data_IF_250109141735
#
_entry.id   IF_250109141735
#
_cell.length_a   1.000
_cell.length_b   1.000
_cell.length_c   1.000
_cell.angle_alpha   90.00
_cell.angle_beta   90.00
_cell.angle_gamma   90.00
#
_symmetry.space_group_name_H-M   'P 1'
#
loop_
_entity.id
_entity.type
_entity.pdbx_description
1 polymer ?
#
# COMPACT_ATOMS: atom_id res chain seq x y z
N UNK A 1 5.26 31.51 57.99
CA UNK A 1 5.25 30.71 56.83
C UNK A 1 6.48 29.87 56.74
N UNK A 2 7.37 29.47 57.67
CA UNK A 2 7.86 28.33 57.32
C UNK A 2 7.47 27.03 58.04
N UNK A 3 6.18 26.91 58.93
CA UNK A 3 5.02 25.96 59.16
C UNK A 3 4.61 25.01 58.18
N UNK A 4 4.37 25.79 57.24
CA UNK A 4 3.23 25.46 56.20
C UNK A 4 4.65 24.86 55.27
N UNK A 5 5.24 25.37 54.66
CA UNK A 5 6.36 24.94 54.09
C UNK A 5 7.11 23.45 54.50
N UNK A 6 7.38 23.17 55.43
CA UNK A 6 7.46 22.20 56.35
C UNK A 6 6.91 20.42 56.39
N UNK A 7 5.41 21.58 56.28
CA UNK A 7 3.99 19.94 55.70
C UNK A 7 4.63 19.73 54.77
N UNK A 8 4.19 20.27 53.88
CA UNK A 8 4.32 20.46 52.21
C UNK A 8 5.57 19.52 51.82
N UNK A 9 6.29 19.22 52.63
CA UNK A 9 7.33 18.60 52.36
C UNK A 9 7.50 17.21 52.69
N UNK A 10 6.66 17.26 53.93
CA UNK A 10 6.88 15.95 54.74
C UNK A 10 5.74 15.32 53.76
N UNK A 11 4.82 15.49 52.92
CA UNK A 11 3.61 15.02 52.32
C UNK A 11 4.13 14.55 51.14
N UNK A 12 5.12 15.55 50.20
CA UNK A 12 5.87 14.79 49.31
C UNK A 12 6.92 13.64 49.26
N UNK A 13 7.61 13.44 50.50
CA UNK A 13 8.45 12.46 51.09
C UNK A 13 7.64 11.10 51.14
N UNK A 14 6.86 11.39 51.73
CA UNK A 14 5.28 10.28 52.02
C UNK A 14 5.40 9.72 50.98
N UNK A 15 4.55 10.32 49.61
CA UNK A 15 4.59 9.83 48.44
C UNK A 15 5.06 8.83 47.65
N UNK A 16 6.93 9.23 47.94
CA UNK A 16 8.07 8.75 47.54
C UNK A 16 8.19 7.29 48.50
N UNK A 17 7.79 7.18 49.45
CA UNK A 17 8.09 5.97 50.31
C UNK A 17 7.10 4.95 49.90
N UNK A 18 5.82 5.46 49.54
CA UNK A 18 4.66 4.33 48.56
C UNK A 18 4.85 3.63 47.66
N UNK A 19 5.97 3.57 46.82
CA UNK A 19 6.41 3.49 45.88
C UNK A 19 8.08 2.14 45.64
N UNK A 20 7.81 1.38 46.52
CA UNK A 20 9.03 0.27 46.31
C UNK A 20 8.51 -0.78 44.83
N UNK A 21 9.39 -0.77 43.93
CA UNK A 21 10.23 -2.05 43.07
C UNK A 21 8.91 -3.01 43.23
N UNK A 22 8.34 -2.47 42.43
CA UNK A 22 7.69 -4.97 42.02
C UNK A 22 8.77 -5.11 40.47
N UNK A 23 10.14 -5.36 41.09
CA UNK A 23 10.64 -6.43 40.12
C UNK A 23 10.44 -7.46 40.21
N UNK A 24 10.58 -8.29 39.44
CA UNK A 24 11.23 -9.89 39.61
C UNK A 24 10.30 -10.94 40.00
N UNK A 25 9.00 -11.39 39.73
CA UNK A 25 8.81 -12.67 39.76
C UNK A 25 9.72 -14.28 39.00
N UNK A 26 10.35 -14.63 38.79
CA UNK A 26 11.07 -15.52 38.24
C UNK A 26 10.51 -16.95 38.92
N UNK A 27 10.34 -17.96 38.67
CA UNK A 27 10.41 -19.45 38.58
C UNK A 27 9.72 -20.11 37.88
N UNK A 28 10.05 -20.53 36.46
CA UNK A 28 10.40 -22.35 36.19
C UNK A 28 11.67 -22.41 35.57
N UNK A 29 12.28 -23.17 35.93
CA UNK A 29 13.14 -23.73 35.04
C UNK A 29 12.75 -24.63 34.20
N UNK A 30 13.43 -24.41 32.84
CA UNK A 30 12.96 -25.57 32.13
C UNK A 30 14.10 -25.28 30.57
N UNK A 31 14.80 -25.72 30.58
CA UNK A 31 15.88 -26.26 29.51
C UNK A 31 15.04 -25.67 28.25
N UNK A 32 15.93 -24.53 27.85
CA UNK A 32 16.18 -24.67 26.38
C UNK A 32 16.66 -23.49 25.73
N UNK A 33 18.02 -23.37 25.37
CA UNK A 33 19.03 -21.99 24.64
C UNK A 33 18.35 -21.91 23.47
N UNK A 34 16.89 -21.57 23.33
CA UNK A 34 16.67 -20.87 22.29
C UNK A 34 17.27 -19.62 21.71
N UNK A 35 18.29 -18.69 21.34
CA UNK A 35 18.49 -17.53 20.60
C UNK A 35 18.00 -17.07 20.06
N UNK A 36 17.05 -15.98 20.74
CA UNK A 36 15.92 -15.60 19.72
C UNK A 36 16.94 -14.20 19.25
N UNK A 37 17.21 -14.96 17.66
CA UNK A 37 17.32 -14.03 16.47
C UNK A 37 16.09 -13.41 16.37
N UNK A 38 15.88 -11.83 16.11
CA UNK A 38 14.80 -11.36 15.42
C UNK A 38 14.95 -11.72 14.04
N UNK A 39 14.08 -12.74 13.79
CA UNK A 39 13.98 -12.99 12.36
C UNK A 39 13.14 -12.27 12.09
N UNK A 40 13.26 -11.59 11.18
CA UNK A 40 12.26 -10.51 9.72
C UNK A 40 10.93 -11.92 9.57
N UNK A 41 9.85 -11.51 10.05
CA UNK A 41 8.97 -12.55 9.67
C UNK A 41 8.37 -12.16 8.11
N UNK A 42 9.30 -13.00 7.21
CA UNK A 42 8.80 -13.13 6.08
C UNK A 42 7.60 -13.97 5.84
N UNK A 43 7.06 -13.30 5.65
CA UNK A 43 5.74 -14.28 5.22
C UNK A 43 5.46 -15.20 4.10
N UNK A 44 5.76 -16.08 4.24
CA UNK A 44 6.19 -17.25 3.26
C UNK A 44 4.65 -17.13 2.36
N UNK A 45 4.60 -18.04 1.09
CA UNK A 45 3.41 -18.05 0.93
C UNK A 45 2.44 -18.57 1.44
N UNK A 46 2.88 -19.50 2.02
CA UNK A 46 1.95 -20.27 3.42
C UNK A 46 1.32 -19.20 3.94
N UNK A 47 1.95 -17.91 4.38
CA UNK A 47 1.26 -17.12 5.39
C UNK A 47 0.17 -16.48 4.77
N UNK A 48 0.21 -15.87 3.46
CA UNK A 48 -0.28 -15.00 2.49
C UNK A 48 -1.72 -16.33 1.92
N UNK A 49 -1.38 -17.40 2.15
CA UNK A 49 -2.95 -18.60 2.12
C UNK A 49 -3.26 -18.60 3.37
N UNK A 50 -2.85 -18.46 4.00
CA UNK A 50 -3.35 -18.19 5.34
C UNK A 50 -4.19 -17.30 5.95
N UNK A 51 -3.59 -15.73 5.51
CA UNK A 51 -4.47 -14.90 5.57
C UNK A 51 -5.22 -14.60 4.76
N UNK A 52 -5.18 -15.02 3.45
CA UNK A 52 -6.30 -15.20 2.27
C UNK A 52 -7.64 -16.09 2.99
N UNK A 53 -7.28 -17.12 3.93
CA UNK A 53 -8.15 -18.15 4.82
C UNK A 53 -8.88 -17.03 5.41
N UNK A 54 -8.13 -16.33 6.06
CA UNK A 54 -8.33 -15.69 7.14
C UNK A 54 -9.16 -14.62 6.62
N UNK A 55 -9.53 -13.98 5.53
CA UNK A 55 -10.03 -12.93 4.72
C UNK A 55 -11.65 -13.33 4.32
N UNK A 56 -11.29 -14.69 4.21
CA UNK A 56 -12.09 -15.21 3.54
C UNK A 56 -13.30 -15.77 4.48
N UNK A 57 -12.94 -15.98 5.89
CA UNK A 57 -13.58 -16.04 7.06
C UNK A 57 -14.42 -14.99 7.57
N UNK A 58 -13.58 -13.91 7.11
CA UNK A 58 -14.19 -12.31 8.05
C UNK A 58 -15.58 -12.26 6.54
N UNK A 59 -14.92 -12.80 5.43
CA UNK A 59 -16.03 -12.18 4.45
C UNK A 59 -17.42 -12.89 4.47
N UNK A 60 -17.24 -14.23 4.49
CA UNK A 60 -18.49 -15.13 5.00
C UNK A 60 -18.68 -14.73 6.47
N UNK A 61 -18.36 -14.35 7.32
CA UNK A 61 -19.09 -13.43 8.51
C UNK A 61 -19.78 -12.65 8.29
N UNK A 62 -19.56 -11.47 7.31
CA UNK A 62 -19.93 -10.45 6.98
C UNK A 62 -21.46 -10.70 6.27
N UNK A 63 -21.00 -11.54 5.11
CA UNK A 63 -22.19 -12.25 4.20
C UNK A 63 -23.36 -12.77 5.07
N UNK A 64 -23.18 -13.48 6.16
CA UNK A 64 -23.94 -14.36 7.24
C UNK A 64 -24.74 -13.06 7.94
N UNK A 65 -23.93 -12.50 8.75
CA UNK A 65 -24.27 -11.22 9.28
C UNK A 65 -25.82 -10.35 8.40
N UNK A 66 -25.42 -9.95 7.06
CA UNK A 66 -26.40 -9.44 5.67
C UNK A 66 -27.48 -10.58 5.63
N UNK A 67 -27.39 -11.62 5.21
CA UNK A 67 -28.41 -12.72 5.19
C UNK A 67 -29.22 -12.64 6.58
N UNK A 68 -28.37 -12.36 7.59
CA UNK A 68 -29.88 -12.80 8.61
C UNK A 68 -30.14 -11.62 8.85
N UNK A 69 -29.97 -10.07 8.59
CA UNK A 69 -30.12 -8.87 8.86
C UNK A 69 -31.60 -8.61 7.70
N UNK A 70 -31.32 -9.33 6.37
CA UNK A 70 -32.51 -9.62 5.57
C UNK A 70 -33.57 -10.04 5.98
N UNK A 71 -33.05 -11.35 6.28
CA UNK A 71 -34.27 -12.12 6.94
C UNK A 71 -34.90 -11.64 8.11
N UNK A 72 -34.26 -10.90 8.80
CA UNK A 72 -34.87 -10.12 10.17
C UNK A 72 -36.15 -8.65 9.44
N UNK A 73 -35.29 -8.57 8.39
CA UNK A 73 -36.43 -7.14 7.37
C UNK A 73 -37.67 -8.17 6.59
N UNK A 74 -37.35 -8.98 6.31
CA UNK A 74 -38.29 -9.81 5.34
C UNK A 74 -39.72 -10.42 6.18
N UNK A 75 -38.50 -10.60 7.56
CA UNK A 75 -40.02 -11.26 8.58
C UNK A 75 -40.93 -10.24 9.14
N UNK A 76 -40.67 -8.98 8.77
CA UNK A 76 -41.60 -7.52 8.81
C UNK A 76 -42.70 -7.27 7.93
N UNK A 77 -43.81 -7.50 7.38
CA UNK A 77 -44.43 -7.31 6.77
C UNK A 77 -44.66 -7.27 5.28
N UNK A 78 -45.56 -8.26 4.07
CA UNK A 78 -45.65 -8.30 3.10
C UNK A 78 -45.78 -6.85 1.96
N UNK A 79 -45.83 -7.07 0.91
CA UNK A 79 -46.15 -6.38 -0.20
C UNK A 79 -45.76 -5.20 -0.92
N UNK A 80 -45.18 -5.00 -2.33
CA UNK A 80 -45.03 -4.40 -2.84
C UNK A 80 -44.27 -4.25 -4.10
N UNK A 81 -44.87 -4.68 -5.60
CA UNK A 81 -44.13 -4.86 -6.27
C UNK A 81 -43.45 -3.41 -6.97
N UNK A 82 -42.23 -3.25 -7.42
CA UNK A 82 -41.79 -3.40 -9.39
C UNK A 82 -41.47 -2.27 -9.50
N UNK A 83 -40.54 -1.75 -9.75
CA UNK A 83 -40.12 -1.02 -10.86
C UNK A 83 -39.04 0.11 -10.38
N UNK A 84 -37.69 0.46 -10.25
CA UNK A 84 -37.21 1.18 -11.17
C UNK A 84 -35.21 0.96 -11.42
N UNK A 85 -34.89 0.22 -12.20
CA UNK A 85 -33.38 0.03 -12.21
C UNK A 85 -32.57 1.14 -12.77
N UNK A 86 -32.24 2.08 -11.64
CA UNK A 86 -30.93 2.95 -12.42
C UNK A 86 -29.85 2.33 -12.48
N UNK A 87 -29.73 2.08 -13.44
CA UNK A 87 -28.26 1.97 -14.08
C UNK A 87 -27.56 2.70 -13.44
N UNK A 88 -26.19 2.77 -12.63
CA UNK A 88 -25.26 3.36 -11.83
C UNK A 88 -24.17 3.98 -13.23
N UNK A 89 -24.37 4.80 -13.74
CA UNK A 89 -22.84 5.50 -14.99
C UNK A 89 -21.67 5.37 -13.72
N UNK A 90 -20.86 4.73 -13.30
CA UNK A 90 -19.75 5.15 -12.75
C UNK A 90 -18.78 5.51 -13.76
N UNK A 91 -19.35 6.85 -14.34
CA UNK A 91 -18.07 7.58 -15.36
C UNK A 91 -17.72 8.59 -14.09
N UNK A 92 -16.00 8.56 -14.47
CA UNK A 92 -15.22 9.33 -13.86
C UNK A 92 -15.06 9.18 -12.88
N UNK A 93 -14.05 7.65 -12.34
CA UNK A 93 -13.35 7.91 -11.22
C UNK A 93 -12.44 9.02 -11.54
N UNK A 94 -11.59 9.83 -10.77
CA UNK A 94 -10.31 10.32 -11.57
C UNK A 94 -9.23 10.08 -11.65
N UNK A 95 -8.57 9.44 -12.67
CA UNK A 95 -7.39 9.43 -12.88
C UNK A 95 -6.21 10.53 -11.88
N UNK A 96 -6.26 10.88 -11.25
CA UNK A 96 -5.50 11.73 -10.41
C UNK A 96 -4.01 11.68 -10.74
N UNK A 97 -3.83 12.46 -11.38
CA UNK A 97 -2.11 12.78 -11.97
C UNK A 97 -1.18 12.42 -10.65
N UNK A 98 -0.26 11.80 -11.23
CA UNK A 98 0.91 12.13 -10.13
C UNK A 98 1.30 12.99 -10.11
N UNK A 99 1.26 14.48 -9.05
CA UNK A 99 2.10 15.55 -9.17
C UNK A 99 3.41 15.19 -7.97
N UNK A 100 4.22 14.57 -8.28
CA UNK A 100 5.86 14.29 -7.86
C UNK A 100 5.90 14.66 -8.93
N UNK A 101 7.10 15.78 -8.70
CA UNK A 101 8.31 16.20 -9.48
C UNK A 101 8.62 15.38 -10.59
N UNK A 102 8.01 15.63 -11.76
CA UNK A 102 8.00 15.05 -13.00
C UNK A 102 8.96 15.92 -13.48
N UNK A 103 10.44 15.02 -14.50
CA UNK A 103 11.34 15.63 -15.40
C UNK A 103 10.80 15.24 -16.68
N UNK A 104 11.37 16.27 -17.78
CA UNK A 104 10.97 15.28 -19.04
C UNK A 104 11.10 14.13 -19.27
N UNK A 105 11.01 13.38 -19.47
CA UNK A 105 11.16 11.61 -19.79
C UNK A 105 10.20 11.67 -21.27
N UNK A 106 11.20 11.50 -22.08
CA UNK A 106 10.74 10.71 -23.58
C UNK A 106 10.89 8.92 -22.79
N UNK A 107 9.58 8.33 -23.04
CA UNK A 107 9.03 7.09 -23.07
C UNK A 107 10.33 6.11 -23.15
N UNK A 108 10.88 5.52 -22.39
CA UNK A 108 11.67 4.63 -22.84
C UNK A 108 11.02 3.40 -23.50
N UNK A 109 11.74 2.81 -24.72
CA UNK A 109 11.12 1.95 -25.75
C UNK A 109 10.58 0.89 -24.67
N UNK A 110 10.95 0.28 -23.36
CA UNK A 110 10.55 -0.50 -22.68
C UNK A 110 9.42 -0.76 -21.62
N UNK A 111 8.46 0.86 -22.07
CA UNK A 111 6.95 1.12 -21.61
C UNK A 111 6.32 0.53 -22.80
N UNK A 112 6.25 0.32 -23.89
CA UNK A 112 5.98 0.34 -25.16
C UNK A 112 5.32 -1.54 -25.15
N UNK A 113 6.24 -1.97 -25.42
CA UNK A 113 6.07 -3.74 -25.23
C UNK A 113 5.36 -4.69 -23.95
N UNK A 114 5.40 -3.76 -23.30
CA UNK A 114 4.20 -4.45 -21.58
C UNK A 114 3.54 -5.68 -22.39
N UNK A 115 3.69 -6.72 -21.45
CA UNK A 115 2.48 -7.13 -21.21
C UNK A 115 1.66 -6.85 -20.26
N UNK A 116 -0.35 -6.31 -20.46
CA UNK A 116 -0.53 -5.90 -19.75
C UNK A 116 -1.34 -7.31 -19.30
N UNK A 117 -1.91 -6.84 -18.02
CA UNK A 117 -2.87 -7.73 -16.70
C UNK A 117 -4.09 -7.68 -18.00
N UNK A 118 -5.40 -8.71 -18.04
CA UNK A 118 -6.32 -8.76 -18.69
C UNK A 118 -7.08 -7.46 -18.01
N UNK A 119 -7.68 -6.70 -19.12
CA UNK A 119 -8.69 -5.57 -19.09
C UNK A 119 -8.05 -4.26 -19.02
N UNK A 120 -6.29 -4.35 -18.74
CA UNK A 120 -5.74 -3.11 -18.41
C UNK A 120 -5.65 -2.79 -20.05
N UNK A 121 -5.81 -1.30 -20.41
CA UNK A 121 -5.33 -0.80 -21.52
C UNK A 121 -4.48 0.63 -21.42
N UNK A 122 -3.40 0.42 -21.90
CA UNK A 122 -2.72 2.05 -22.14
C UNK A 122 -3.25 3.25 -22.54
N UNK A 123 -3.31 4.14 -21.78
CA UNK A 123 -3.77 5.30 -22.67
C UNK A 123 -1.96 6.30 -22.79
N UNK A 124 -2.81 7.39 -23.50
CA UNK A 124 -1.05 7.77 -24.01
C UNK A 124 -0.42 8.27 -23.05
N UNK A 125 0.72 8.07 -23.14
CA UNK A 125 2.36 8.73 -22.19
C UNK A 125 2.20 10.40 -22.52
N UNK A 126 1.32 10.79 -21.42
CA UNK A 126 1.58 12.31 -21.15
C UNK A 126 3.32 13.15 -21.35
N UNK A 127 2.74 14.49 -21.98
CA UNK A 127 4.50 14.78 -21.88
C UNK A 127 5.09 14.46 -20.80
N UNK A 128 5.18 14.29 -19.89
CA UNK A 128 6.03 14.35 -18.52
C UNK A 128 6.32 12.84 -18.40
N UNK A 129 6.67 11.71 -19.82
CA UNK A 129 7.10 10.22 -19.10
C UNK A 129 6.00 9.66 -18.85
N UNK A 130 4.55 10.06 -18.50
CA UNK A 130 4.05 9.16 -17.52
C UNK A 130 3.10 8.22 -18.22
N UNK A 131 3.20 6.96 -18.09
CA UNK A 131 2.15 6.29 -18.89
C UNK A 131 0.73 5.65 -18.39
N UNK A 132 -0.26 6.43 -18.74
CA UNK A 132 -1.42 6.36 -17.77
C UNK A 132 -2.13 5.05 -17.97
N UNK A 133 -3.25 4.23 -17.62
CA UNK A 133 -3.90 2.62 -18.30
C UNK A 133 -5.01 3.19 -17.33
N UNK A 134 -6.08 2.55 -18.05
CA UNK A 134 -7.68 2.43 -17.61
C UNK A 134 -7.92 0.89 -17.36
N UNK A 135 -8.53 0.29 -16.64
CA UNK A 135 -8.95 -1.20 -16.08
C UNK A 135 -9.97 -1.06 -15.84
N UNK A 136 -10.52 -2.33 -16.91
CA UNK A 136 -11.69 -2.96 -17.01
C UNK A 136 -12.38 -4.26 -16.29
N UNK A 137 -13.42 -4.05 -15.80
CA UNK A 137 -13.62 -5.48 -15.43
C UNK A 137 -14.07 -6.44 -16.80
N UNK A 138 -14.43 -7.41 -16.66
CA UNK A 138 -14.38 -8.40 -17.84
C UNK A 138 -16.33 -8.49 -18.43
N UNK A 139 -16.67 -7.57 -17.78
CA UNK A 139 -17.79 -7.34 -18.39
C UNK A 139 -17.80 -5.64 -19.34
N UNK A 140 -16.60 -5.39 -19.12
CA UNK A 140 -16.09 -4.09 -20.07
C UNK A 140 -16.48 -2.80 -18.94
N UNK A 141 -16.66 -2.60 -17.73
CA UNK A 141 -17.10 -1.81 -16.30
C UNK A 141 -15.63 -1.62 -16.40
N UNK A 142 -15.29 0.21 -16.34
CA UNK A 142 -14.74 0.94 -15.72
C UNK A 142 -14.07 0.69 -14.25
N UNK A 143 -13.19 -0.44 -13.37
CA UNK A 143 -12.75 -0.12 -12.27
C UNK A 143 -11.83 0.44 -11.58
N UNK A 144 -10.63 1.11 -12.50
CA UNK A 144 -9.83 1.84 -12.23
C UNK A 144 -9.22 2.39 -13.03
N UNK A 145 -7.91 2.95 -12.41
CA UNK A 145 -6.75 3.81 -12.84
C UNK A 145 -5.39 3.72 -12.68
N UNK A 146 -4.54 3.22 -13.95
CA UNK A 146 -3.64 3.53 -13.05
C UNK A 146 -2.37 4.24 -13.57
N UNK A 147 -1.35 5.00 -13.18
CA UNK A 147 0.14 5.59 -13.59
C UNK A 147 1.46 5.12 -13.48
N UNK A 148 2.25 4.83 -14.42
CA UNK A 148 2.97 4.54 -13.78
C UNK A 148 4.17 6.04 -14.50
N UNK A 149 4.90 6.35 -13.81
CA UNK A 149 6.26 7.09 -13.65
C UNK A 149 6.88 6.90 -13.36
N UNK A 150 8.62 7.55 -14.01
CA UNK A 150 9.67 8.18 -13.26
C UNK A 150 9.66 8.55 -12.04
N UNK A 151 10.73 8.98 -10.66
CA UNK A 151 10.21 9.41 -9.67
C UNK A 151 11.71 9.62 -9.50
N UNK A 152 11.79 11.42 -9.06
CA UNK A 152 12.65 12.10 -9.16
C UNK A 152 13.15 12.10 -7.67
N UNK A 153 13.44 11.28 -6.76
CA UNK A 153 14.06 11.49 -5.99
C UNK A 153 15.50 12.11 -6.05
N UNK A 154 15.53 12.81 -5.00
CA UNK A 154 16.79 13.34 -5.11
C UNK A 154 17.55 12.77 -3.66
N UNK A 155 18.96 12.16 -4.17
CA UNK A 155 19.76 11.38 -2.91
C UNK A 155 20.32 12.16 -2.41
N UNK A 156 19.61 12.54 -0.80
CA UNK A 156 20.03 13.63 0.06
C UNK A 156 21.18 13.43 0.71
N UNK A 157 22.88 13.63 0.04
CA UNK A 157 23.62 13.62 0.68
C UNK A 157 24.37 12.35 0.57
N UNK A 158 25.65 12.07 -0.10
CA UNK A 158 26.91 11.30 0.59
C UNK A 158 26.91 10.08 0.96
N UNK A 159 26.15 9.12 0.89
CA UNK A 159 26.27 7.48 1.72
C UNK A 159 26.60 7.07 1.20
N UNK A 160 27.90 6.42 2.38
CA UNK A 160 28.69 5.07 2.02
C UNK A 160 28.57 4.36 2.73
N UNK A 161 27.55 3.52 1.67
CA UNK A 161 26.47 2.46 1.93
C UNK A 161 27.52 1.42 2.39
N UNK A 162 27.27 1.30 4.15
CA UNK A 162 27.37 -0.02 4.78
C UNK A 162 25.87 -1.48 3.78
N UNK A 163 26.16 -2.29 3.80
CA UNK A 163 25.49 -3.21 3.10
C UNK A 163 23.77 -3.26 4.21
N UNK A 164 23.91 -2.86 5.36
CA UNK A 164 22.75 -2.38 6.74
C UNK A 164 21.98 -1.54 5.80
N UNK A 165 22.69 -0.14 5.06
CA UNK A 165 21.97 0.84 5.21
C UNK A 165 21.09 0.13 3.61
N UNK A 166 21.40 -0.27 2.64
CA UNK A 166 20.67 -0.77 1.21
C UNK A 166 19.40 -1.43 1.19
N UNK A 167 19.40 -1.70 2.65
CA UNK A 167 18.17 -2.50 3.04
C UNK A 167 16.93 -1.48 3.53
N UNK A 168 17.11 -0.22 3.67
CA UNK A 168 16.14 0.81 3.83
C UNK A 168 16.17 1.68 2.98
N UNK A 169 16.71 1.59 1.80
CA UNK A 169 16.78 2.52 0.66
C UNK A 169 16.31 1.72 -1.02
N UNK A 170 15.73 2.47 -1.52
CA UNK A 170 15.56 2.34 -2.86
C UNK A 170 16.45 2.96 -4.08
N UNK A 171 17.01 2.74 -5.22
CA UNK A 171 18.17 3.75 -6.02
C UNK A 171 18.48 4.46 -5.12
N UNK A 172 18.88 4.23 -3.94
CA UNK A 172 19.59 5.10 -3.17
C UNK A 172 18.63 6.07 -2.22
N UNK A 173 17.60 6.11 -2.50
CA UNK A 173 16.51 6.66 -1.71
C UNK A 173 16.04 6.03 -0.58
N UNK A 174 15.53 6.99 0.58
CA UNK A 174 15.06 5.86 1.70
C UNK A 174 14.04 5.67 1.43
N UNK A 175 13.21 5.01 2.24
CA UNK A 175 12.38 4.20 1.84
C UNK A 175 11.22 5.08 2.57
N UNK A 176 11.58 5.28 3.36
CA UNK A 176 10.71 6.61 4.68
C UNK A 176 10.18 7.70 3.49
N UNK A 177 11.60 8.13 3.05
CA UNK A 177 10.92 9.03 1.95
C UNK A 177 10.14 8.81 0.75
N UNK A 178 10.10 7.63 -0.05
CA UNK A 178 9.10 7.72 -0.70
C UNK A 178 7.61 7.16 0.37
N UNK A 179 8.12 6.34 1.30
CA UNK A 179 6.42 6.66 2.33
C UNK A 179 5.92 8.10 2.71
N UNK A 180 6.47 9.13 2.80
CA UNK A 180 6.10 10.03 3.01
C UNK A 180 5.34 10.63 2.13
N UNK A 181 5.86 10.71 0.77
CA UNK A 181 5.15 10.92 -0.73
C UNK A 181 4.03 10.34 -0.83
N UNK A 182 3.98 9.28 -0.48
CA UNK A 182 2.71 8.26 -0.76
C UNK A 182 1.73 9.28 0.18
N UNK A 183 1.85 9.15 2.04
CA UNK A 183 1.23 9.86 2.93
C UNK A 183 0.76 11.11 2.51
N UNK A 184 2.02 12.16 2.05
CA UNK A 184 1.42 13.76 1.70
C UNK A 184 0.00 13.32 0.05
N UNK A 185 0.85 12.47 -0.37
CA UNK A 185 -0.80 12.39 -1.42
C UNK A 185 -1.70 11.68 -0.99
N UNK A 186 -1.93 11.11 0.16
CA UNK A 186 -3.04 10.22 0.41
C UNK A 186 -3.68 11.37 1.76
N UNK A 187 -3.14 12.09 2.35
CA UNK A 187 -3.42 13.57 3.10
C UNK A 187 -4.54 14.27 1.99
N UNK A 188 -3.63 14.38 0.75
CA UNK A 188 -4.41 15.35 -0.04
C UNK A 188 -6.06 14.72 -0.47
N UNK A 189 -5.46 13.36 -0.85
CA UNK A 189 -7.28 12.52 -0.97
C UNK A 189 -7.77 12.25 0.28
N UNK A 190 -7.62 12.83 1.04
CA UNK A 190 -8.79 11.91 2.05
C UNK A 190 -8.73 10.57 2.73
N UNK A 191 -7.31 10.74 2.29
CA UNK A 191 -7.21 9.08 2.61
C UNK A 191 -6.09 8.84 3.78
N UNK A 192 -5.79 7.17 4.23
CA UNK A 192 -4.55 6.76 4.74
C UNK A 192 -4.25 5.49 4.17
N UNK A 193 -3.12 5.56 4.90
CA UNK A 193 -1.72 4.54 4.25
C UNK A 193 -2.47 3.12 5.40
N UNK A 194 -2.40 2.00 5.12
CA UNK A 194 -3.01 0.55 5.80
C UNK A 194 -2.18 0.04 5.80
N UNK A 195 -1.30 -0.09 4.86
CA UNK A 195 -0.07 -0.87 5.17
C UNK A 195 1.37 -0.63 4.08
N UNK A 196 2.30 -0.99 4.84
CA UNK A 196 3.63 -1.02 3.52
C UNK A 196 4.74 -2.45 3.83
N UNK A 197 4.86 -2.56 3.10
CA UNK A 197 6.34 -3.46 2.89
C UNK A 197 7.26 -3.68 1.57
N UNK A 198 8.15 -4.18 1.72
CA UNK A 198 9.57 -4.37 0.92
C UNK A 198 9.16 -5.71 0.42
N UNK A 199 9.30 -6.06 -0.64
CA UNK A 199 9.65 -7.05 -1.54
C UNK A 199 9.90 -7.23 -2.34
N UNK A 200 10.49 -8.32 -3.24
CA UNK A 200 11.28 -8.64 -4.42
C UNK A 200 10.15 -9.30 -5.39
N UNK A 201 10.54 -8.26 -6.25
CA UNK A 201 9.45 -8.74 -7.69
C UNK A 201 10.68 -9.17 -8.96
N UNK A 202 10.71 -10.13 -9.13
CA UNK A 202 11.42 -10.34 -10.46
C UNK A 202 12.79 -9.83 -10.25
N UNK A 203 13.29 -10.57 -9.02
CA UNK A 203 15.03 -10.73 -8.33
C UNK A 203 15.10 -9.12 -8.04
N UNK A 204 14.23 -8.00 -8.10
CA UNK A 204 14.72 -6.85 -7.84
C UNK A 204 13.45 -6.27 -6.72
N UNK A 205 14.51 -5.24 -5.64
CA UNK A 205 13.45 -4.89 -4.70
C UNK A 205 12.23 -4.28 -4.81
N UNK A 206 11.13 -4.10 -4.43
CA UNK A 206 10.28 -3.06 -4.72
C UNK A 206 9.51 -2.78 -3.50
N UNK A 207 9.28 -1.71 -2.65
CA UNK A 207 8.39 -0.60 -1.58
C UNK A 207 7.11 -0.86 -2.88
N UNK A 208 6.53 -1.65 -1.56
CA UNK A 208 4.73 -1.17 -1.70
C UNK A 208 3.83 -0.80 -0.90
N UNK A 209 3.09 0.11 -1.30
CA UNK A 209 2.26 0.97 -0.08
C UNK A 209 0.81 0.76 -0.16
N UNK A 210 0.24 0.17 0.20
CA UNK A 210 -1.28 -0.05 0.66
C UNK A 210 -2.11 1.28 1.22
N UNK A 211 -2.59 1.66 0.32
CA UNK A 211 -3.85 3.42 1.74
C UNK A 211 -5.28 3.09 0.99
N UNK A 212 -6.06 3.57 1.17
CA UNK A 212 -7.35 4.09 1.36
C UNK A 212 -7.76 5.28 0.78
N UNK A 213 -8.82 5.52 0.29
CA UNK A 213 -9.41 7.51 0.45
C UNK A 213 -11.04 6.90 1.09
N UNK A 214 -11.31 7.45 1.98
CA UNK A 214 -12.62 7.10 2.54
C UNK A 214 -14.00 7.50 1.73
N UNK A 215 -14.91 7.08 1.37
CA UNK A 215 -16.30 7.24 1.04
C UNK A 215 -16.61 8.79 1.41
N UNK A 216 -17.24 9.26 0.33
CA UNK A 216 -18.06 11.12 0.98
C UNK A 216 -19.18 10.30 1.63
N UNK A 217 -19.43 11.37 2.55
CA UNK A 217 -20.72 11.21 3.58
C UNK A 217 -21.82 11.62 2.14
N UNK A 218 -21.91 12.12 1.46
CA UNK A 218 -22.78 12.72 0.28
C UNK A 218 -23.37 10.74 -0.33
N UNK A 219 -22.38 10.32 -0.37
CA UNK A 219 -22.49 8.82 -0.84
C UNK A 219 -22.13 8.98 -2.66
N UNK A 220 -21.30 10.24 -2.91
CA UNK A 220 -21.11 10.57 -4.34
C UNK A 220 -19.74 9.96 -4.88
N UNK A 221 -18.89 9.09 -3.69
CA UNK A 221 -17.51 9.10 -4.18
C UNK A 221 -17.35 7.94 -3.53
N UNK A 222 -17.27 6.89 -3.84
CA UNK A 222 -17.06 5.38 -3.15
C UNK A 222 -15.48 5.26 -2.34
N UNK A 223 -15.38 4.62 -1.40
CA UNK A 223 -13.85 4.08 -1.27
C UNK A 223 -13.12 3.42 -2.32
N UNK A 224 -12.15 3.67 -1.97
CA UNK A 224 -11.17 3.65 -3.21
C UNK A 224 -10.05 2.71 -2.53
N UNK A 225 -9.23 1.72 -3.04
CA UNK A 225 -8.34 0.91 -2.84
C UNK A 225 -7.17 1.56 -3.51
N UNK A 226 -6.02 1.41 -3.33
CA UNK A 226 -4.92 2.45 -4.12
C UNK A 226 -3.61 1.13 -3.47
N UNK A 227 -3.02 0.92 -4.64
CA UNK A 227 -1.68 0.40 -4.50
C UNK A 227 -0.19 1.65 -4.95
N UNK A 228 0.79 1.57 -4.51
CA UNK A 228 1.79 2.33 -4.54
C UNK A 228 2.50 1.41 -4.86
N UNK A 229 3.50 0.90 -5.94
CA UNK A 229 4.89 0.06 -6.11
C UNK A 229 5.31 1.15 -6.59
N UNK A 230 6.91 0.84 -5.90
CA UNK A 230 8.12 1.88 -6.36
C UNK A 230 9.33 0.75 -6.69
N UNK A 231 10.42 0.67 -7.36
CA UNK A 231 11.13 -0.38 -7.96
C UNK A 231 12.26 0.43 -8.52
N UNK A 232 13.66 0.21 -8.31
CA UNK A 232 14.64 0.64 -9.46
C UNK A 232 14.75 -0.16 -10.57
N UNK A 233 15.20 0.55 -11.61
CA UNK A 233 15.88 -0.03 -13.00
C UNK A 233 16.75 1.36 -13.12
N UNK A 234 17.82 0.63 -13.79
CA UNK A 234 18.95 1.18 -14.22
C UNK A 234 19.33 2.60 -13.23
N UNK A 235 19.45 2.22 -11.93
CA UNK A 235 19.48 3.15 -11.04
C UNK A 235 18.65 4.41 -11.20
N UNK A 236 17.44 4.24 -11.52
CA UNK A 236 16.09 5.35 -11.49
C UNK A 236 14.64 4.65 -11.31
N UNK A 237 14.13 5.20 -10.13
CA UNK A 237 12.92 4.81 -9.26
C UNK A 237 12.16 4.73 -9.96
N UNK A 238 11.06 3.71 -10.51
CA UNK A 238 9.62 4.02 -10.89
C UNK A 238 8.97 3.67 -10.07
N UNK A 239 7.60 4.61 -10.23
CA UNK A 239 6.86 4.45 -9.65
C UNK A 239 5.37 3.95 -10.02
N UNK A 240 4.67 2.97 -9.93
CA UNK A 240 3.57 2.57 -10.10
C UNK A 240 2.32 2.87 -9.05
N UNK A 241 1.61 4.21 -9.52
CA UNK A 241 0.51 3.94 -8.41
C UNK A 241 -1.27 3.77 -9.77
N UNK A 242 -1.79 2.55 -8.70
CA UNK A 242 -3.04 2.01 -9.13
C UNK A 242 -4.12 2.62 -8.24
N UNK A 243 -5.49 2.60 -8.42
CA UNK A 243 -6.69 3.06 -7.46
C UNK A 243 -7.69 2.19 -8.83
N UNK A 244 -8.67 1.98 -7.42
CA UNK A 244 -9.60 0.53 -8.04
C UNK A 244 -11.16 1.30 -7.03
N UNK A 245 -12.00 0.74 -6.79
CA UNK A 245 -13.17 0.74 -5.92
C UNK A 245 -12.11 -0.67 -4.79
N UNK A 246 -13.12 -0.73 -3.61
CA UNK A 246 -12.23 -1.48 -2.86
C UNK A 246 -12.62 -3.03 -2.70
N UNK A 247 -13.60 -3.39 -3.64
CA UNK A 247 -14.27 -4.64 -3.92
C UNK A 247 -13.35 -4.80 -5.13
N UNK A 248 -12.52 -4.36 -5.77
CA UNK A 248 -11.40 -4.65 -6.75
C UNK A 248 -10.02 -4.59 -6.20
N UNK A 249 -10.01 -4.40 -4.76
CA UNK A 249 -8.66 -4.63 -4.15
C UNK A 249 -7.32 -5.03 -4.31
N UNK A 250 -7.84 -6.56 -4.05
CA UNK A 250 -7.24 -7.30 -4.58
C UNK A 250 -6.98 -7.93 -5.88
N UNK A 251 -7.46 -7.26 -6.86
CA UNK A 251 -7.25 -8.33 -8.16
C UNK A 251 -6.67 -6.83 -8.77
N UNK A 252 -6.36 -5.61 -8.38
CA UNK A 252 -5.67 -4.76 -8.67
C UNK A 252 -4.22 -4.39 -7.69
N UNK A 253 -4.28 -5.61 -6.86
CA UNK A 253 -2.68 -5.24 -6.35
C UNK A 253 -1.86 -6.57 -6.74
N UNK A 254 -2.72 -7.64 -7.51
CA UNK A 254 -2.26 -8.66 -8.41
C UNK A 254 -1.67 -8.12 -9.51
N UNK A 255 -2.98 -8.07 -10.13
CA UNK A 255 -2.24 -7.18 -11.75
C UNK A 255 -0.99 -5.93 -12.07
N UNK A 256 -1.39 -4.94 -10.43
CA UNK A 256 -0.26 -4.53 -10.64
C UNK A 256 1.41 -4.70 -10.75
N UNK A 257 1.51 -5.83 -9.77
CA UNK A 257 2.71 -6.67 -9.42
C UNK A 257 3.03 -7.28 -10.82
N UNK A 258 1.60 -7.69 -11.82
CA UNK A 258 2.14 -8.52 -12.64
C UNK A 258 2.74 -7.56 -13.60
N UNK A 259 2.15 -6.16 -13.87
CA UNK A 259 2.52 -5.15 -14.50
C UNK A 259 3.85 -5.18 -13.95
N UNK A 260 4.00 -4.90 -13.00
CA UNK A 260 5.29 -4.50 -12.78
C UNK A 260 6.80 -5.37 -12.50
N UNK A 261 6.07 -7.08 -12.59
CA UNK A 261 7.25 -7.84 -13.51
C UNK A 261 7.55 -7.94 -14.71
N UNK A 262 6.20 -7.40 -15.65
CA UNK A 262 6.61 -7.13 -16.81
C UNK A 262 7.71 -6.72 -17.35
N UNK A 263 7.62 -5.29 -16.79
CA UNK A 263 7.95 -3.85 -17.03
C UNK A 263 9.50 -4.48 -16.39
N UNK A 264 9.68 -5.19 -15.43
CA UNK A 264 11.39 -5.35 -14.58
C UNK A 264 11.91 -6.31 -15.77
N UNK A 265 10.92 -7.56 -16.19
CA UNK A 265 11.56 -8.02 -17.10
C UNK A 265 11.83 -7.74 -18.44
N UNK A 266 11.30 -7.54 -19.02
CA UNK A 266 11.85 -5.97 -20.44
C UNK A 266 12.87 -5.52 -20.42
N UNK A 267 13.20 -4.90 -19.33
CA UNK A 267 14.01 -3.91 -18.42
C UNK A 267 15.52 -4.63 -18.34
N UNK A 268 15.38 -6.08 -18.49
CA UNK A 268 16.94 -6.94 -18.85
C UNK A 268 17.12 -7.16 -20.14
N UNK A 269 15.78 -7.54 -21.19
CA UNK A 269 15.79 -7.54 -22.50
C UNK A 269 16.67 -6.89 -23.27
N UNK A 270 16.88 -5.25 -22.80
CA UNK A 270 17.37 -4.64 -23.84
C UNK A 270 18.58 -4.33 -23.70
N UNK A 271 19.85 -5.32 -24.38
CA UNK A 271 20.69 -5.20 -24.68
C UNK A 271 21.75 -4.07 -24.30
N UNK A 272 22.91 -3.76 -23.63
CA UNK A 272 23.73 -2.27 -24.03
C UNK A 272 24.59 -2.58 -25.09
N UNK A 273 23.57 -2.45 -26.62
CA UNK A 273 24.57 -2.17 -27.85
C UNK A 273 25.33 -0.82 -27.57
N UNK A 274 26.67 -0.69 -26.62
CA UNK A 274 27.51 -0.01 -26.81
C UNK A 274 29.11 -0.49 -26.41
N UNK A 275 29.56 -1.24 -27.20
CA UNK A 275 30.71 -1.88 -26.86
C UNK A 275 31.10 -2.48 -27.93
N UNK A 276 31.79 -2.00 -29.23
CA UNK A 276 32.42 -2.24 -30.43
C UNK A 276 32.51 -0.91 -31.64
N UNK A 277 32.86 0.02 -31.60
CA UNK A 277 33.39 0.66 -32.27
C UNK A 277 34.95 1.61 -31.62
#
# INVERSE_FOLDING_TARGET
MLRAAALSLFILVSIAVVLPLVDSSAHNSGRATARHSHMRYHHSRAWWRRHRARLRRERAAMLRKQSLEQTRKEGMNPEADSHNSNHVVYGNLPAVSNEIKTSDFKPSASASALSLPNGWVRRTASANGETKFVISASDGQYIGAATLSLINAHASGESFVAARASRRTLGGVPLTELRRSVIDKMISSNGWVVNDITREIEGKPAFIVLAQTAASTDGRTPQLSWVFLFTEVDGRIYGLSASSLSEFSDRIADDSAQLMASFLANSRRVPTESSLR
#
